data_IF_697694757219
#
_entry.id   IF_697694757219
#
_cell.length_a   1.000
_cell.length_b   1.000
_cell.length_c   1.000
_cell.angle_alpha   90.00
_cell.angle_beta   90.00
_cell.angle_gamma   90.00
#
_symmetry.space_group_name_H-M   'P 1'
#
loop_
_entity.id
_entity.type
_entity.pdbx_description
1 polymer ?
#
# COMPACT_ATOMS: atom_id res chain seq x y z
N UNK A 1 20.59 -38.67 27.91
CA UNK A 1 20.47 -38.21 26.61
C UNK A 1 19.13 -37.27 26.48
N UNK A 2 19.44 -36.22 27.32
CA UNK A 2 18.34 -35.50 27.49
C UNK A 2 18.11 -34.43 26.58
N UNK A 3 17.03 -34.07 25.68
CA UNK A 3 16.81 -33.01 24.94
C UNK A 3 16.32 -31.97 25.40
N UNK A 4 16.67 -30.98 26.00
CA UNK A 4 16.78 -29.62 26.37
C UNK A 4 16.00 -28.69 25.76
N UNK A 5 14.79 -27.84 26.48
CA UNK A 5 14.06 -26.84 25.69
C UNK A 5 14.95 -25.66 25.73
N UNK A 6 14.91 -24.87 24.81
CA UNK A 6 15.57 -23.28 24.18
C UNK A 6 13.89 -22.54 24.24
N UNK A 7 13.97 -21.83 25.62
CA UNK A 7 12.43 -20.65 25.45
C UNK A 7 13.36 -19.95 24.90
N UNK A 8 12.01 -18.70 24.61
CA UNK A 8 12.57 -17.48 23.98
C UNK A 8 13.44 -16.73 25.03
N UNK A 9 14.21 -15.90 24.74
CA UNK A 9 14.45 -14.65 25.66
C UNK A 9 14.27 -13.21 24.49
N UNK A 10 13.80 -12.25 24.58
CA UNK A 10 13.50 -10.98 23.38
C UNK A 10 15.29 -10.27 23.96
N UNK A 11 15.32 -10.15 23.11
CA UNK A 11 16.52 -9.27 22.48
C UNK A 11 16.94 -8.06 23.74
N UNK A 12 16.61 -8.09 24.45
CA UNK A 12 16.58 -6.92 25.81
C UNK A 12 17.87 -7.51 27.04
N UNK A 13 17.49 -8.63 27.47
CA UNK A 13 17.34 -9.65 28.24
C UNK A 13 19.10 -9.96 28.64
N UNK A 14 20.41 -9.37 28.17
CA UNK A 14 21.65 -9.23 28.74
C UNK A 14 22.57 -8.00 29.67
N UNK A 15 21.63 -7.02 29.67
CA UNK A 15 21.99 -6.28 30.75
C UNK A 15 21.84 -6.24 32.39
N UNK A 16 20.40 -6.96 32.42
CA UNK A 16 19.96 -6.89 33.64
C UNK A 16 21.06 -8.03 34.28
N UNK A 17 21.36 -9.20 33.91
CA UNK A 17 22.20 -10.23 34.80
C UNK A 17 24.12 -9.22 34.71
N UNK A 18 24.38 -8.71 33.81
CA UNK A 18 25.75 -7.92 34.55
C UNK A 18 25.66 -6.60 35.60
N UNK A 19 24.24 -6.22 35.90
CA UNK A 19 24.01 -4.85 36.91
C UNK A 19 23.66 -5.71 38.20
N UNK A 20 23.65 -7.11 38.36
CA UNK A 20 23.35 -7.55 39.32
C UNK A 20 24.79 -7.83 40.49
N UNK A 21 26.14 -7.74 40.08
CA UNK A 21 27.34 -8.36 39.92
C UNK A 21 28.32 -7.25 40.79
N UNK A 22 27.98 -6.38 40.57
CA UNK A 22 28.31 -4.87 40.80
C UNK A 22 27.99 -4.01 41.83
N UNK A 23 27.52 -4.56 42.77
CA UNK A 23 26.91 -4.14 44.30
C UNK A 23 27.78 -4.60 45.75
N UNK A 24 28.86 -4.40 45.30
CA UNK A 24 30.33 -4.49 46.70
C UNK A 24 31.41 -3.52 46.73
N UNK A 25 31.44 -2.66 47.47
CA UNK A 25 32.99 -2.07 47.50
C UNK A 25 33.21 -0.94 47.26
N UNK A 26 33.18 0.64 47.52
CA UNK A 26 33.86 1.61 47.79
C UNK A 26 34.98 2.13 46.83
N UNK A 27 34.62 3.67 46.44
CA UNK A 27 35.22 4.84 46.58
C UNK A 27 36.36 4.83 45.63
N UNK A 28 36.33 5.47 44.26
CA UNK A 28 37.01 6.53 43.30
C UNK A 28 36.28 7.07 42.33
N UNK A 29 36.78 8.08 42.49
CA UNK A 29 36.44 9.71 41.48
C UNK A 29 37.04 9.28 39.85
N UNK A 30 35.61 9.41 39.50
CA UNK A 30 35.72 9.28 37.73
C UNK A 30 37.02 10.30 37.21
N UNK A 31 37.48 9.69 36.14
CA UNK A 31 38.24 10.60 35.47
C UNK A 31 37.81 10.64 33.99
N UNK A 32 37.58 12.34 33.55
CA UNK A 32 37.22 12.92 32.66
C UNK A 32 38.29 12.58 31.74
N UNK A 33 37.75 12.42 30.59
CA UNK A 33 38.49 12.28 29.01
C UNK A 33 38.47 10.44 28.89
N UNK A 34 37.27 9.52 28.53
CA UNK A 34 37.66 8.92 27.17
C UNK A 34 36.65 9.38 26.12
N UNK A 35 37.40 10.40 25.35
CA UNK A 35 36.76 10.66 24.09
C UNK A 35 36.81 9.23 22.76
N UNK A 36 35.80 9.54 22.01
CA UNK A 36 35.74 9.00 21.14
C UNK A 36 35.48 7.45 21.02
N UNK A 37 34.24 6.47 20.83
CA UNK A 37 34.07 5.55 20.29
C UNK A 37 32.56 5.28 20.29
N UNK A 38 32.06 5.07 19.18
CA UNK A 38 30.92 4.72 18.20
C UNK A 38 29.68 4.92 18.80
N UNK A 39 28.32 4.42 17.76
CA UNK A 39 27.34 5.08 17.94
C UNK A 39 26.06 4.42 18.60
N UNK A 40 25.34 4.99 19.21
CA UNK A 40 24.00 4.54 20.06
C UNK A 40 23.55 3.39 18.91
N UNK A 41 24.09 2.21 19.61
CA UNK A 41 23.21 1.14 18.88
C UNK A 41 22.14 1.50 18.29
N UNK A 42 21.49 2.06 17.05
CA UNK A 42 20.61 1.76 16.26
C UNK A 42 19.85 0.83 16.28
N UNK A 43 19.02 0.86 17.31
CA UNK A 43 17.72 0.05 17.17
C UNK A 43 16.63 0.66 16.21
N UNK A 44 16.45 -0.12 15.56
CA UNK A 44 15.23 0.43 14.77
C UNK A 44 14.33 0.55 15.41
N UNK A 45 14.05 2.12 15.80
CA UNK A 45 12.76 2.37 16.03
C UNK A 45 11.21 1.69 15.84
N UNK A 46 10.74 1.21 16.31
CA UNK A 46 9.22 0.97 16.27
C UNK A 46 9.13 2.23 15.22
N UNK A 47 8.20 2.04 14.23
CA UNK A 47 7.30 3.18 13.34
C UNK A 47 6.78 3.80 14.24
N UNK A 48 7.12 5.37 14.25
CA UNK A 48 6.29 6.17 15.10
C UNK A 48 4.40 5.86 15.29
N UNK A 49 4.95 5.46 13.83
CA UNK A 49 3.09 4.55 13.60
C UNK A 49 3.14 3.77 12.82
N UNK A 50 2.15 2.52 13.78
CA UNK A 50 2.01 1.32 12.93
C UNK A 50 1.79 1.11 11.73
N UNK A 51 1.57 1.03 10.43
CA UNK A 51 1.47 0.51 9.01
C UNK A 51 -0.32 0.14 9.20
N UNK A 52 -0.63 -0.39 10.19
CA UNK A 52 -1.87 -1.51 10.27
C UNK A 52 -2.02 -1.46 11.19
N UNK A 53 -3.77 -2.00 11.94
CA UNK A 53 -4.09 -2.01 13.29
C UNK A 53 -4.36 -3.72 12.79
N UNK A 54 -3.90 -4.12 12.25
CA UNK A 54 -3.99 -6.13 12.55
C UNK A 54 -2.30 -6.16 12.33
N UNK A 55 -2.40 -7.67 13.00
CA UNK A 55 -1.11 -8.06 13.21
C UNK A 55 -0.71 -8.41 11.70
N UNK A 56 0.85 -7.79 11.23
CA UNK A 56 1.32 -8.22 10.08
C UNK A 56 2.40 -9.30 10.38
N UNK A 57 3.17 -9.76 9.46
CA UNK A 57 4.10 -11.16 9.27
C UNK A 57 5.11 -10.50 10.42
N UNK A 58 5.48 -11.24 11.14
CA UNK A 58 6.45 -11.29 11.73
C UNK A 58 7.94 -11.18 11.56
N UNK A 59 7.75 -11.86 10.42
CA UNK A 59 9.06 -12.14 9.57
C UNK A 59 8.51 -12.32 7.81
N UNK A 60 9.17 -11.69 6.88
CA UNK A 60 9.25 -12.33 5.62
C UNK A 60 9.03 -13.31 5.49
N UNK A 61 10.57 -14.06 6.18
CA UNK A 61 10.68 -15.55 5.82
C UNK A 61 10.31 -16.72 6.23
N UNK A 62 9.18 -16.39 7.24
CA UNK A 62 8.29 -17.54 7.37
C UNK A 62 6.96 -17.79 6.45
N UNK A 63 6.84 -16.68 5.72
CA UNK A 63 5.36 -16.55 4.71
C UNK A 63 5.64 -18.13 3.71
N UNK A 64 4.56 -18.21 2.95
CA UNK A 64 4.52 -19.57 1.97
C UNK A 64 5.27 -18.83 1.02
N UNK A 65 6.07 -19.84 0.13
CA UNK A 65 7.18 -19.74 -0.41
C UNK A 65 6.86 -18.64 -1.86
N UNK A 66 5.25 -19.09 -2.28
CA UNK A 66 5.09 -18.20 -3.04
C UNK A 66 4.32 -16.60 -2.88
N UNK A 67 3.98 -16.37 -1.98
CA UNK A 67 3.68 -15.16 -1.30
C UNK A 67 5.08 -14.30 -1.12
N UNK A 68 5.71 -15.06 -0.41
CA UNK A 68 7.62 -14.29 -0.16
C UNK A 68 8.10 -14.16 -1.82
N UNK A 69 8.29 -14.99 -2.67
CA UNK A 69 8.83 -14.81 -4.22
C UNK A 69 8.21 -13.28 -4.78
N UNK A 70 6.85 -13.40 -4.52
CA UNK A 70 5.84 -12.50 -5.00
C UNK A 70 6.45 -10.76 -4.16
N UNK A 71 6.32 -10.64 -2.99
CA UNK A 71 6.95 -9.66 -1.89
C UNK A 71 8.58 -9.27 -2.67
N UNK A 72 9.08 -9.92 -2.77
CA UNK A 72 10.65 -10.19 -3.22
C UNK A 72 10.52 -8.93 -4.35
N UNK A 73 9.95 -9.72 -5.41
CA UNK A 73 9.39 -9.36 -6.89
C UNK A 73 9.28 -7.71 -7.36
N UNK A 74 8.32 -7.61 -6.23
CA UNK A 74 7.64 -5.62 -6.07
C UNK A 74 8.59 -5.62 -5.33
N UNK A 75 10.09 -5.73 -4.53
CA UNK A 75 10.71 -5.00 -3.52
C UNK A 75 11.48 -4.87 -5.15
N UNK A 76 12.34 -6.02 -5.44
CA UNK A 76 13.22 -5.28 -6.32
C UNK A 76 12.19 -4.26 -7.81
N UNK A 77 11.25 -4.55 -7.83
CA UNK A 77 10.96 -4.03 -9.37
C UNK A 77 10.66 -2.20 -8.58
N UNK A 78 9.79 -2.27 -7.81
CA UNK A 78 10.04 -0.78 -6.45
C UNK A 78 10.57 0.15 -5.81
N UNK A 79 11.98 -1.21 -5.53
CA UNK A 79 12.49 -0.48 -4.52
C UNK A 79 12.37 -0.71 -3.15
N UNK A 80 10.95 -0.97 -2.84
CA UNK A 80 10.59 -1.10 -1.48
C UNK A 80 9.66 -1.78 -1.38
N UNK A 81 8.80 -2.46 -0.15
CA UNK A 81 7.63 -3.29 -0.27
C UNK A 81 6.40 -2.62 -0.17
N UNK A 82 5.65 -2.71 -0.73
CA UNK A 82 4.91 -1.45 -0.60
C UNK A 82 3.25 -2.32 0.73
N UNK A 83 3.10 -1.40 1.68
CA UNK A 83 2.33 -1.90 2.93
C UNK A 83 1.43 -2.47 2.94
N UNK A 84 0.56 -2.42 1.65
CA UNK A 84 -0.86 -3.54 1.64
C UNK A 84 -0.24 -4.96 1.21
N UNK A 85 1.32 -5.63 0.76
CA UNK A 85 1.49 -7.01 0.76
C UNK A 85 1.62 -6.88 1.89
N UNK A 86 2.31 -6.58 2.73
CA UNK A 86 2.83 -7.08 4.06
C UNK A 86 1.07 -6.88 5.19
N UNK A 87 0.63 -6.15 4.92
CA UNK A 87 -1.12 -6.35 5.64
C UNK A 87 -1.83 -7.33 5.04
N UNK A 88 -1.96 -7.61 3.86
CA UNK A 88 -2.94 -8.86 3.20
C UNK A 88 -1.94 -10.46 3.62
N UNK A 89 -0.57 -10.19 3.88
CA UNK A 89 0.09 -11.34 3.68
C UNK A 89 0.21 -12.24 5.11
N UNK A 90 -1.30 -11.16 6.60
CA UNK A 90 -1.22 -11.92 7.32
C UNK A 90 -2.53 -12.73 6.88
N UNK A 91 -2.89 -12.74 5.79
CA UNK A 91 -4.28 -13.32 5.38
C UNK A 91 -3.87 -14.09 4.12
N UNK A 92 -3.21 -15.22 4.31
CA UNK A 92 -2.26 -15.91 2.86
C UNK A 92 -3.40 -16.52 1.81
N UNK A 93 -4.52 -16.52 1.84
CA UNK A 93 -5.39 -17.30 1.19
C UNK A 93 -5.96 -16.16 0.41
N UNK A 94 -6.08 -15.13 1.34
CA UNK A 94 -7.25 -13.42 0.78
C UNK A 94 -5.88 -12.80 0.02
N UNK A 95 -4.42 -12.63 0.46
CA UNK A 95 -3.30 -11.85 -0.10
C UNK A 95 -3.39 -13.00 -1.94
N UNK A 96 -3.88 -14.09 -1.59
CA UNK A 96 -3.47 -14.67 -3.58
C UNK A 96 -4.73 -14.23 -4.16
N UNK A 97 -5.73 -14.37 -3.73
CA UNK A 97 -6.99 -13.89 -4.12
C UNK A 97 -7.24 -12.28 -4.93
N UNK A 98 -6.71 -10.96 -3.45
CA UNK A 98 -6.92 -10.27 -3.96
C UNK A 98 -5.64 -9.83 -5.12
N UNK A 99 -4.45 -10.26 -5.08
CA UNK A 99 -3.75 -10.01 -5.90
C UNK A 99 -3.78 -10.68 -7.09
N UNK A 100 -4.32 -12.28 -7.24
CA UNK A 100 -4.54 -12.45 -8.73
C UNK A 100 -5.71 -11.50 -9.33
N UNK A 101 -6.67 -10.86 -8.80
CA UNK A 101 -7.74 -10.73 -9.54
C UNK A 101 -7.30 -8.64 -9.43
N UNK A 102 -6.24 -8.23 -8.77
CA UNK A 102 -5.21 -7.16 -9.15
C UNK A 102 -4.88 -7.41 -10.41
N UNK A 103 -4.12 -8.75 -11.01
CA UNK A 103 -3.36 -8.48 -12.01
C UNK A 103 -4.29 -8.99 -12.80
N UNK A 104 -5.37 -9.29 -12.87
CA UNK A 104 -6.08 -9.89 -13.96
C UNK A 104 -6.79 -8.66 -14.45
N UNK A 105 -6.58 -7.21 -13.75
CA UNK A 105 -7.92 -5.96 -14.45
C UNK A 105 -6.58 -4.86 -14.65
N UNK A 106 -5.67 -5.20 -13.85
CA UNK A 106 -4.33 -4.48 -13.94
C UNK A 106 -3.49 -4.61 -15.19
N UNK A 107 -3.37 -5.69 -14.93
CA UNK A 107 -2.41 -6.24 -16.21
C UNK A 107 -2.74 -6.91 -17.49
N UNK A 108 -4.25 -7.06 -17.52
CA UNK A 108 -4.25 -8.01 -19.10
C UNK A 108 -4.29 -6.57 -20.08
N UNK A 109 -4.18 -7.08 -21.27
CA UNK A 109 -4.44 -6.31 -22.56
C UNK A 109 -5.76 -5.88 -22.41
N UNK A 110 -5.88 -4.44 -22.92
CA UNK A 110 -6.90 -3.59 -22.55
C UNK A 110 -6.86 -2.42 -23.70
N UNK A 111 -7.90 -1.65 -23.85
CA UNK A 111 -8.26 -0.63 -24.61
C UNK A 111 -8.08 0.90 -23.80
N UNK A 112 -8.05 0.27 -22.26
CA UNK A 112 -7.55 1.59 -21.45
C UNK A 112 -6.32 1.22 -21.19
N UNK A 113 -5.38 2.40 -21.15
CA UNK A 113 -4.27 2.99 -21.23
C UNK A 113 -3.61 2.73 -19.70
N UNK A 114 -2.89 2.05 -19.31
CA UNK A 114 -2.35 1.88 -17.66
C UNK A 114 -2.94 3.40 -16.86
N UNK A 115 -2.60 4.26 -17.66
CA UNK A 115 -2.78 5.68 -16.90
C UNK A 115 -4.53 5.81 -16.59
N UNK A 116 -4.97 5.64 -17.44
CA UNK A 116 -6.80 5.18 -17.45
C UNK A 116 -7.11 4.28 -16.41
N UNK A 117 -6.65 3.17 -15.93
CA UNK A 117 -6.81 2.46 -15.06
C UNK A 117 -6.58 3.02 -13.90
N UNK A 118 -5.24 3.89 -13.38
CA UNK A 118 -4.81 4.41 -12.39
C UNK A 118 -5.89 5.64 -12.43
N UNK A 119 -6.19 6.20 -13.09
CA UNK A 119 -7.16 7.53 -13.03
C UNK A 119 -8.31 7.34 -12.46
N UNK A 120 -8.93 6.06 -12.80
CA UNK A 120 -10.22 5.49 -12.07
C UNK A 120 -9.92 4.88 -10.83
N UNK A 121 -9.00 4.25 -10.46
CA UNK A 121 -8.16 3.70 -8.77
C UNK A 121 -8.23 5.16 -8.33
N UNK A 122 -7.68 6.38 -8.58
CA UNK A 122 -7.61 7.54 -7.60
C UNK A 122 -8.56 8.49 -7.43
N UNK A 123 -9.73 8.34 -8.39
CA UNK A 123 -10.70 9.04 -8.62
C UNK A 123 -12.07 8.29 -7.84
N UNK A 124 -11.90 6.96 -8.03
CA UNK A 124 -12.80 6.24 -6.78
C UNK A 124 -12.31 5.75 -5.42
N UNK A 125 -11.07 6.29 -5.49
CA UNK A 125 -10.09 6.60 -3.83
C UNK A 125 -11.03 7.81 -3.22
N UNK A 126 -10.46 8.20 -3.82
CA UNK A 126 -10.62 9.92 -3.43
C UNK A 126 -12.06 9.94 -2.82
N UNK A 127 -13.16 9.46 -3.30
CA UNK A 127 -14.45 9.59 -3.25
C UNK A 127 -14.98 8.82 -1.95
N UNK A 128 -13.89 7.81 -1.88
CA UNK A 128 -14.05 6.76 -0.24
C UNK A 128 -13.00 7.22 0.33
N UNK A 129 -12.58 8.49 0.47
CA UNK A 129 -11.30 8.38 1.34
C UNK A 129 -10.32 7.88 1.92
N UNK A 130 -9.83 6.99 1.07
CA UNK A 130 -9.08 6.02 1.37
C UNK A 130 -7.33 6.86 1.05
N UNK A 131 -6.91 6.87 1.95
CA UNK A 131 -5.29 7.58 2.34
C UNK A 131 -4.41 7.02 1.40
N UNK A 132 -4.59 5.47 1.76
CA UNK A 132 -3.74 4.38 1.38
C UNK A 132 -3.17 4.73 -0.44
N UNK A 133 -5.10 4.04 -1.05
CA UNK A 133 -5.00 4.24 -2.27
C UNK A 133 -4.84 5.57 -2.96
N UNK A 134 -4.95 6.33 -2.53
CA UNK A 134 -5.08 7.83 -2.87
C UNK A 134 -3.95 8.27 -3.41
N UNK A 135 -2.45 7.66 -2.32
CA UNK A 135 -1.20 8.41 -2.31
C UNK A 135 -0.89 7.20 -3.07
N UNK A 136 -0.77 5.89 -2.53
CA UNK A 136 0.13 5.00 -3.42
C UNK A 136 -0.37 5.05 -5.13
N UNK A 137 -1.65 5.12 -5.22
CA UNK A 137 -2.19 4.89 -6.86
C UNK A 137 -1.88 6.36 -7.82
N UNK A 138 -2.02 7.33 -6.94
CA UNK A 138 -0.94 8.58 -7.60
C UNK A 138 -0.10 8.95 -8.29
N UNK A 139 0.73 8.42 -7.19
CA UNK A 139 2.41 8.23 -7.22
C UNK A 139 2.14 7.83 -8.92
N UNK A 140 1.77 6.08 -9.38
CA UNK A 140 1.76 5.44 -9.91
C UNK A 140 0.90 6.11 -10.85
N UNK A 141 0.06 6.58 -10.85
CA UNK A 141 -0.60 7.47 -11.75
C UNK A 141 0.59 8.52 -12.71
N UNK A 142 1.50 9.63 -11.74
CA UNK A 142 1.90 10.63 -12.18
C UNK A 142 2.68 9.98 -13.22
N UNK A 143 3.64 9.12 -12.69
CA UNK A 143 4.40 8.00 -13.70
C UNK A 143 3.98 7.81 -14.97
N UNK A 144 2.98 7.05 -15.04
CA UNK A 144 2.14 6.27 -16.42
C UNK A 144 1.86 7.22 -17.39
N UNK A 145 0.88 8.68 -16.61
CA UNK A 145 0.69 9.83 -17.60
C UNK A 145 2.22 10.25 -17.99
N UNK A 146 3.10 10.74 -17.06
CA UNK A 146 4.20 11.46 -17.61
C UNK A 146 3.92 12.88 -17.06
N UNK A 147 2.81 12.85 -15.60
CA UNK A 147 2.05 14.13 -15.63
C UNK A 147 2.31 14.06 -13.92
N UNK A 148 3.09 15.75 -13.35
CA UNK A 148 3.29 15.47 -12.04
C UNK A 148 2.16 15.75 -11.44
N UNK A 149 1.24 16.64 -11.92
CA UNK A 149 0.01 17.04 -11.14
C UNK A 149 -1.27 16.26 -11.47
N UNK A 150 -1.29 15.20 -12.16
CA UNK A 150 -2.52 15.17 -12.30
C UNK A 150 -3.55 14.17 -11.49
N UNK A 151 -2.20 13.84 -11.06
CA UNK A 151 -3.14 12.43 -8.85
C UNK A 151 -3.80 13.63 -8.41
N UNK A 152 -3.51 14.62 -8.34
CA UNK A 152 -4.04 15.53 -7.56
C UNK A 152 -4.65 16.31 -7.97
N UNK A 153 -5.19 17.06 -9.09
CA UNK A 153 -6.09 17.01 -9.63
C UNK A 153 -7.55 16.14 -9.39
N UNK A 154 -7.17 14.85 -9.96
CA UNK A 154 -8.14 14.25 -9.98
C UNK A 154 -8.53 13.51 -8.46
N UNK A 155 -7.51 13.14 -7.68
CA UNK A 155 -7.94 13.09 -6.47
C UNK A 155 -8.87 14.59 -5.75
N UNK A 156 -8.57 15.61 -5.96
CA UNK A 156 -9.08 16.88 -5.11
C UNK A 156 -10.62 17.04 -6.02
N UNK A 157 -10.84 16.97 -7.20
CA UNK A 157 -11.38 17.09 -8.37
C UNK A 157 -11.78 16.68 -9.84
N UNK A 158 -11.70 15.66 -9.88
CA UNK A 158 -11.86 15.27 -11.17
C UNK A 158 -12.03 15.82 -12.26
N UNK A 159 -13.44 16.50 -12.07
CA UNK A 159 -14.26 17.17 -12.87
C UNK A 159 -13.54 18.46 -13.23
N UNK A 160 -12.51 19.10 -13.00
CA UNK A 160 -11.50 19.98 -13.28
C UNK A 160 -10.03 20.18 -13.09
N UNK A 161 -9.82 18.75 -13.27
CA UNK A 161 -8.58 17.96 -14.00
C UNK A 161 -8.76 18.44 -15.52
N UNK A 162 -7.45 18.52 -15.96
CA UNK A 162 -6.90 18.22 -17.17
C UNK A 162 -6.69 17.04 -18.00
N UNK A 163 -8.31 16.55 -18.04
CA UNK A 163 -8.49 15.43 -18.54
C UNK A 163 -9.54 15.62 -19.74
N UNK A 164 -9.18 14.63 -21.12
CA UNK A 164 -10.25 14.80 -21.98
C UNK A 164 -11.91 14.53 -21.58
N UNK A 165 -12.67 14.76 -22.69
CA UNK A 165 -13.76 14.34 -22.57
C UNK A 165 -14.17 12.65 -21.96
N UNK A 166 -13.33 12.10 -23.01
CA UNK A 166 -13.61 10.35 -22.92
C UNK A 166 -13.02 10.20 -21.95
N UNK A 167 -12.22 10.66 -20.91
CA UNK A 167 -11.64 10.37 -19.96
C UNK A 167 -12.52 10.74 -18.65
N UNK A 168 -13.58 11.89 -18.75
CA UNK A 168 -14.19 12.24 -17.96
C UNK A 168 -15.50 11.45 -18.28
N UNK A 169 -15.66 10.88 -19.02
CA UNK A 169 -17.38 10.06 -19.18
C UNK A 169 -16.69 8.51 -18.58
N UNK A 170 -15.52 8.16 -18.46
CA UNK A 170 -15.18 7.16 -17.74
C UNK A 170 -14.85 7.14 -16.16
N UNK A 171 -14.34 8.26 -16.11
CA UNK A 171 -14.36 8.53 -14.22
C UNK A 171 -15.68 8.77 -13.89
N UNK A 172 -16.92 9.09 -14.45
CA UNK A 172 -18.10 9.97 -14.09
C UNK A 172 -18.67 8.40 -13.81
N UNK A 173 -18.74 7.42 -14.92
CA UNK A 173 -19.13 6.12 -14.85
C UNK A 173 -18.44 5.53 -13.95
N UNK A 174 -16.71 4.94 -13.28
CA UNK A 174 -16.37 4.57 -12.32
C UNK A 174 -17.01 4.93 -11.05
N UNK A 175 -16.89 6.13 -10.94
CA UNK A 175 -17.57 7.07 -9.55
C UNK A 175 -19.06 6.26 -9.26
N UNK A 176 -19.87 6.27 -9.93
CA UNK A 176 -21.30 5.85 -9.99
C UNK A 176 -21.01 4.24 -9.54
N UNK A 177 -20.42 3.70 -10.32
CA UNK A 177 -19.93 2.10 -9.49
C UNK A 177 -19.44 1.97 -8.47
N UNK A 178 -18.79 2.95 -8.01
CA UNK A 178 -17.91 3.09 -6.68
C UNK A 178 -18.99 3.50 -5.26
N UNK A 179 -19.57 4.13 -5.83
CA UNK A 179 -20.56 4.65 -4.55
C UNK A 179 -22.05 4.75 -4.43
N UNK A 180 -23.15 4.34 -5.93
CA UNK A 180 -24.51 4.18 -6.24
C UNK A 180 -24.15 3.01 -7.54
N UNK A 181 -24.15 2.41 -7.23
CA UNK A 181 -23.85 1.03 -8.54
C UNK A 181 -25.60 0.77 -8.30
N UNK A 182 -26.35 0.86 -7.51
CA UNK A 182 -27.56 0.21 -7.52
C UNK A 182 -28.22 0.97 -8.37
N UNK A 183 -27.75 1.85 -8.91
CA UNK A 183 -28.75 2.86 -9.84
C UNK A 183 -28.52 3.00 -10.74
N UNK A 184 -27.52 2.14 -11.18
CA UNK A 184 -26.82 1.72 -12.89
C UNK A 184 -27.94 1.20 -13.79
N UNK A 185 -27.85 2.31 -14.75
CA UNK A 185 -28.66 1.80 -16.03
C UNK A 185 -28.46 1.71 -17.29
N UNK A 186 -28.85 1.62 -18.52
CA UNK A 186 -28.61 1.43 -19.48
C UNK A 186 -28.24 2.87 -20.11
N UNK A 187 -28.92 4.02 -19.77
CA UNK A 187 -28.59 5.27 -19.72
C UNK A 187 -26.97 6.03 -19.79
N UNK A 188 -26.28 5.21 -18.51
CA UNK A 188 -25.02 5.52 -17.84
C UNK A 188 -24.11 5.10 -19.11
N UNK A 189 -24.24 4.03 -20.06
CA UNK A 189 -23.37 3.62 -20.83
C UNK A 189 -23.50 4.59 -22.64
N UNK A 190 -24.33 4.76 -21.98
CA UNK A 190 -24.71 5.99 -23.81
C UNK A 190 -23.29 6.92 -23.81
N UNK A 191 -23.43 7.79 -22.93
CA UNK A 191 -21.96 8.83 -22.89
C UNK A 191 -20.77 7.94 -22.73
N UNK A 192 -20.64 6.56 -22.73
CA UNK A 192 -19.43 6.25 -22.65
C UNK A 192 -19.29 5.63 -24.22
N UNK A 193 -19.99 4.94 -25.05
CA UNK A 193 -20.56 4.80 -26.34
C UNK A 193 -20.25 5.84 -26.94
N UNK A 194 -20.24 7.33 -26.87
CA UNK A 194 -20.01 8.30 -27.75
C UNK A 194 -18.94 8.58 -27.88
N UNK A 195 -18.11 7.89 -26.54
CA UNK A 195 -16.81 8.73 -26.60
C UNK A 195 -15.54 7.28 -27.04
N UNK A 196 -16.42 6.46 -27.87
CA UNK A 196 -16.08 5.00 -28.36
C UNK A 196 -15.94 3.72 -27.53
N UNK A 197 -15.95 3.90 -26.46
CA UNK A 197 -15.80 2.88 -25.50
C UNK A 197 -16.44 1.71 -25.82
N UNK A 198 -16.28 0.30 -25.53
CA UNK A 198 -17.30 -0.77 -25.56
C UNK A 198 -17.20 -1.30 -24.55
N UNK A 199 -18.62 -2.28 -24.96
CA UNK A 199 -19.15 -2.89 -23.75
C UNK A 199 -18.27 -3.50 -23.20
N UNK A 200 -16.98 -4.06 -23.61
CA UNK A 200 -16.14 -4.67 -22.81
C UNK A 200 -15.36 -4.02 -21.84
N UNK A 201 -15.11 -2.49 -22.05
CA UNK A 201 -14.63 -1.23 -21.94
C UNK A 201 -15.38 -1.02 -20.87
N UNK A 202 -16.35 -1.11 -20.74
CA UNK A 202 -17.80 -0.44 -19.46
C UNK A 202 -17.66 -1.55 -18.67
N UNK A 203 -17.83 -2.86 -18.66
CA UNK A 203 -17.13 -3.89 -17.89
C UNK A 203 -15.98 -3.69 -17.34
N UNK A 204 -14.84 -3.51 -17.78
CA UNK A 204 -13.27 -3.28 -17.29
C UNK A 204 -13.14 -2.23 -16.13
N UNK A 205 -14.27 -0.74 -17.00
CA UNK A 205 -14.00 0.48 -16.08
C UNK A 205 -15.27 0.00 -14.40
N UNK A 206 -15.80 -1.10 -14.44
CA UNK A 206 -16.53 -0.92 -13.54
C UNK A 206 -15.78 -2.14 -12.58
N UNK A 207 -15.47 -3.00 -13.00
CA UNK A 207 -14.42 -4.09 -12.62
C UNK A 207 -13.36 -3.34 -11.76
N UNK A 208 -12.52 -2.33 -12.25
CA UNK A 208 -11.72 -1.42 -11.49
C UNK A 208 -12.18 -0.70 -10.28
N UNK A 209 -13.95 -0.18 -10.78
CA UNK A 209 -14.17 0.29 -9.85
C UNK A 209 -14.37 -0.57 -8.84
N UNK A 210 -15.06 -1.60 -8.55
CA UNK A 210 -15.32 -2.28 -7.83
C UNK A 210 -14.47 -2.57 -7.26
N UNK A 211 -13.73 -3.40 -7.71
CA UNK A 211 -12.13 -4.14 -6.75
C UNK A 211 -11.83 -2.89 -6.05
N UNK A 212 -11.22 -1.79 -6.50
CA UNK A 212 -10.72 -0.59 -5.71
C UNK A 212 -11.52 -0.25 -4.50
N UNK A 213 -13.23 -0.43 -4.55
CA UNK A 213 -14.05 0.12 -3.70
C UNK A 213 -13.56 -1.09 -2.55
N UNK A 214 -13.29 -2.56 -3.20
CA UNK A 214 -13.12 -3.66 -1.74
C UNK A 214 -11.92 -3.20 -1.24
N UNK A 215 -10.94 -2.52 -2.33
CA UNK A 215 -9.35 -2.10 -1.72
C UNK A 215 -9.48 -1.31 -0.55
N UNK A 216 -10.40 -0.12 -0.91
CA UNK A 216 -10.23 0.64 -0.23
C UNK A 216 -11.41 0.51 1.30
N UNK A 217 -12.20 -0.28 1.30
CA UNK A 217 -12.56 -0.85 2.52
C UNK A 217 -11.48 -1.61 3.57
N UNK A 218 -10.88 -2.22 3.13
CA UNK A 218 -9.76 -2.84 3.45
C UNK A 218 -8.97 -2.28 4.14
N UNK A 219 -7.97 -1.20 3.33
CA UNK A 219 -6.99 -0.30 3.84
C UNK A 219 -7.67 0.73 4.78
N UNK A 220 -8.82 1.08 4.54
CA UNK A 220 -9.51 1.73 5.75
C UNK A 220 -9.81 1.52 6.65
N UNK A 221 -10.43 -0.03 6.89
CA UNK A 221 -11.09 -0.52 7.91
C UNK A 221 -9.61 -0.78 9.13
N UNK A 222 -8.57 -1.38 8.17
CA UNK A 222 -6.95 -1.67 8.57
C UNK A 222 -6.08 -0.52 8.83
N UNK A 223 -6.44 0.92 8.79
CA UNK A 223 -5.75 2.07 8.67
C UNK A 223 -4.48 2.02 7.98
N UNK A 224 -4.85 1.39 7.16
CA UNK A 224 -3.37 1.00 6.03
C UNK A 224 -2.46 2.55 5.95
N UNK A 225 -1.27 2.20 6.14
CA UNK A 225 -0.40 3.86 5.81
C UNK A 225 0.12 3.44 4.58
N UNK A 226 0.45 4.46 3.32
CA UNK A 226 0.71 4.23 2.51
C UNK A 226 2.56 4.46 2.70
N UNK A 227 3.21 3.66 2.27
CA UNK A 227 4.95 4.16 2.51
C UNK A 227 5.00 5.80 1.94
N UNK A 228 6.31 5.96 2.59
CA UNK A 228 6.79 7.03 2.34
C UNK A 228 7.22 7.68 1.32
N UNK A 229 7.79 6.70 0.34
CA UNK A 229 7.85 6.91 -0.71
C UNK A 229 7.25 7.15 -1.86
N UNK A 230 5.66 6.84 -1.90
CA UNK A 230 4.73 7.29 -2.79
C UNK A 230 4.38 8.73 -2.69
N UNK A 231 4.87 9.60 -1.56
CA UNK A 231 4.49 10.87 -1.46
C UNK A 231 5.59 12.08 -2.48
N UNK A 232 6.71 10.92 -2.48
CA UNK A 232 7.81 12.44 -3.66
C UNK A 232 7.95 11.64 -5.01
N UNK A 233 7.17 10.35 -5.27
CA UNK A 233 7.29 9.98 -6.31
C UNK A 233 6.54 10.49 -7.75
N UNK A 234 7.16 10.54 -9.19
CA UNK A 234 6.64 11.04 -9.73
C UNK A 234 6.30 12.44 -10.51
N UNK A 235 6.41 13.33 -8.87
CA UNK A 235 6.64 14.65 -8.68
C UNK A 235 7.50 15.12 -9.49
#
# INVERSE_FOLDING_TARGET
MSRRSVFLTPLCAVRQAYNERATHRYDAPMPVWFHSALPREVCMDAPEHPISRFPLPVRIDELPPDIRKRIEQVAVKSGFVPNIFLALAHRPDEFRAFFAYHDALMNRPSNLSQAEKEMIVVATSAVNDCLYCVIAHGAILRIRSKNPRLAEQIAANYRRAEITPRQRAMLDYAQKVAVDSARISDDDWQPLYQHGFTQEDIWEIGAIAAFFAMSNRLANMSALRPNDEFYGMGR
#
